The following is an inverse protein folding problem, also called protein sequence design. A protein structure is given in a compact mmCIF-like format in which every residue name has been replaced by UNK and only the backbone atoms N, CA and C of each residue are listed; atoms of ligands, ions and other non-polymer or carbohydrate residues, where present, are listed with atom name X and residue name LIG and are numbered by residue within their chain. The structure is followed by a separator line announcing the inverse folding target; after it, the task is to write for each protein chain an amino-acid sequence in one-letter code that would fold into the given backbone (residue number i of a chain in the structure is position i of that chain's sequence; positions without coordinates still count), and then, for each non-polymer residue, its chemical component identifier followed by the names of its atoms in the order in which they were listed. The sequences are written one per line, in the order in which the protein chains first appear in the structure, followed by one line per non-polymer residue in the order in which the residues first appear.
data_IF_352841995447
#
_entry.id   IF_352841995447
#
_cell.length_a   1.000
_cell.length_b   1.000
_cell.length_c   1.000
_cell.angle_alpha   90.00
_cell.angle_beta   90.00
_cell.angle_gamma   90.00
#
_symmetry.space_group_name_H-M   'P 1'
#
loop_
_entity.id
_entity.type
_entity.pdbx_description
1 polymer ?
#
# COMPACT_ATOMS: atom_id res chain seq x y z
N UNK A 1 -0.50 0.95 24.62
CA UNK A 1 -1.36 1.64 24.78
C UNK A 1 -1.12 3.10 24.91
N UNK A 2 0.40 3.42 25.22
CA UNK A 2 0.81 4.44 25.77
C UNK A 2 0.88 5.83 24.31
N UNK A 3 1.14 5.63 23.33
CA UNK A 3 1.17 6.36 21.96
C UNK A 3 -0.07 5.82 20.38
N UNK A 4 -1.06 5.49 20.97
CA UNK A 4 -1.75 4.97 19.70
C UNK A 4 -2.68 6.44 19.09
N UNK A 5 -3.14 7.59 20.10
CA UNK A 5 -3.37 8.69 19.59
C UNK A 5 -2.18 9.52 19.04
N UNK A 6 -1.09 9.20 19.10
CA UNK A 6 -0.23 10.21 18.49
C UNK A 6 0.35 9.43 17.10
N UNK A 7 0.10 8.04 17.21
CA UNK A 7 0.57 7.08 15.92
C UNK A 7 -0.82 7.81 15.02
N UNK A 8 -1.94 8.02 15.35
CA UNK A 8 -3.27 8.48 14.36
C UNK A 8 -3.33 9.26 13.87
N UNK A 9 -3.07 10.62 15.14
CA UNK A 9 -3.13 11.80 14.63
C UNK A 9 -1.82 12.04 13.54
N UNK A 10 -0.36 11.27 13.14
CA UNK A 10 0.25 11.42 12.63
C UNK A 10 0.27 10.46 10.78
N UNK A 11 -0.81 9.43 11.04
CA UNK A 11 -0.93 9.02 10.04
C UNK A 11 -1.90 9.48 9.55
N UNK A 12 -3.13 10.31 9.97
CA UNK A 12 -4.26 11.00 9.39
C UNK A 12 -3.55 12.43 9.09
N UNK A 13 -3.15 12.65 9.65
CA UNK A 13 -1.39 14.35 9.25
C UNK A 13 -0.97 13.90 7.31
N UNK A 14 -0.13 12.48 7.54
CA UNK A 14 0.21 12.45 5.91
C UNK A 14 -0.62 11.98 5.53
N UNK A 15 -1.86 11.53 5.66
CA UNK A 15 -2.87 10.78 4.34
C UNK A 15 -3.43 12.48 3.86
N UNK A 16 -3.47 13.54 5.01
CA UNK A 16 -4.12 14.88 4.58
C UNK A 16 -3.31 15.54 3.44
N UNK A 17 -1.77 15.97 4.29
CA UNK A 17 -0.59 15.81 3.27
C UNK A 17 -0.57 15.72 1.57
N UNK A 18 -0.49 14.60 1.87
CA UNK A 18 -0.46 13.87 0.55
C UNK A 18 -1.80 14.12 -0.14
N UNK A 19 -2.97 13.73 0.19
CA UNK A 19 -3.88 14.30 -0.52
C UNK A 19 -4.05 15.72 -1.10
N UNK A 20 -3.57 16.58 -0.31
CA UNK A 20 -3.66 18.06 -0.53
C UNK A 20 -2.39 18.48 -1.72
N UNK A 21 -1.11 17.73 -2.03
CA UNK A 21 -0.50 18.14 -2.52
C UNK A 21 -0.76 17.10 -3.46
N UNK A 22 -1.55 16.09 -3.75
CA UNK A 22 -1.49 15.84 -5.54
C UNK A 22 -2.49 16.28 -5.93
N UNK A 23 -3.64 17.53 -5.54
CA UNK A 23 -4.47 17.85 -5.84
C UNK A 23 -3.59 19.04 -6.46
N UNK A 24 -2.69 19.81 -6.59
CA UNK A 24 -2.09 20.76 -6.70
C UNK A 24 -0.44 20.83 -7.49
N UNK A 25 -0.28 19.29 -7.58
CA UNK A 25 0.68 19.14 -8.01
C UNK A 25 0.73 17.67 -9.00
N UNK A 26 -0.19 17.42 -10.03
CA UNK A 26 -0.42 16.63 -10.40
C UNK A 26 0.65 15.32 -10.69
N UNK A 27 1.47 15.38 -11.67
CA UNK A 27 2.85 14.50 -11.76
C UNK A 27 3.15 14.32 -10.57
N UNK A 28 4.19 15.40 -9.54
CA UNK A 28 4.77 15.10 -8.39
C UNK A 28 3.62 14.34 -6.98
N UNK A 29 2.68 15.13 -7.01
CA UNK A 29 1.60 14.25 -5.85
C UNK A 29 1.74 12.92 -6.90
N UNK A 30 1.67 12.29 -8.04
CA UNK A 30 1.55 10.68 -8.23
C UNK A 30 3.06 10.55 -7.95
N UNK A 31 4.16 11.03 -7.86
CA UNK A 31 4.92 10.72 -7.29
C UNK A 31 5.53 10.18 -5.64
N UNK A 32 4.56 11.05 -4.99
CA UNK A 32 5.07 11.43 -3.59
C UNK A 32 3.52 10.30 -2.94
N UNK A 33 2.27 9.94 -3.78
CA UNK A 33 1.77 9.55 -3.51
C UNK A 33 2.18 7.69 -3.54
N UNK A 34 3.01 7.78 -4.83
CA UNK A 34 3.77 6.43 -4.87
C UNK A 34 5.00 5.75 -3.93
N UNK A 35 5.08 6.75 -3.15
CA UNK A 35 6.00 6.44 -1.71
C UNK A 35 5.53 5.79 -1.23
N UNK A 36 6.35 4.41 -0.25
CA UNK A 36 5.59 3.70 0.65
C UNK A 36 5.67 4.58 2.10
N UNK A 37 5.49 5.44 2.20
CA UNK A 37 5.09 6.93 3.17
C UNK A 37 4.44 6.11 4.53
N UNK A 38 3.59 5.19 4.03
CA UNK A 38 2.94 4.44 5.41
C UNK A 38 3.72 3.15 6.06
N UNK A 39 4.30 2.29 4.67
CA UNK A 39 5.50 1.55 5.22
C UNK A 39 6.64 1.77 5.93
N UNK A 40 7.14 3.24 5.44
CA UNK A 40 8.17 3.97 6.37
C UNK A 40 7.74 4.24 7.62
N UNK A 41 6.97 4.50 7.72
CA UNK A 41 6.08 4.90 9.10
C UNK A 41 5.83 4.21 10.04
N UNK A 42 5.59 2.64 9.26
CA UNK A 42 5.27 1.45 10.11
C UNK A 42 6.71 0.90 10.88
N UNK A 43 7.77 1.18 10.06
CA UNK A 43 9.52 0.91 10.24
C UNK A 43 9.85 1.32 11.48
N UNK A 44 9.89 3.11 11.06
CA UNK A 44 10.04 3.55 12.72
C UNK A 44 9.40 3.66 13.89
N UNK A 45 7.84 3.44 13.86
CA UNK A 45 7.23 2.64 14.56
C UNK A 45 7.42 1.74 15.41
N UNK A 46 7.99 0.29 14.49
CA UNK A 46 8.53 -0.99 14.85
C UNK A 46 9.91 -0.87 15.71
N UNK A 47 10.84 0.19 15.32
CA UNK A 47 11.97 0.34 15.89
C UNK A 47 11.82 1.25 17.41
N UNK A 48 11.02 1.94 16.98
CA UNK A 48 10.63 2.96 18.22
C UNK A 48 9.92 2.01 19.52
N UNK A 49 9.47 1.40 19.49
CA UNK A 49 8.93 0.22 20.24
C UNK A 49 9.78 -0.90 20.25
N UNK A 50 11.03 -0.83 20.23
CA UNK A 50 12.02 -1.88 20.34
C UNK A 50 11.69 -3.49 19.75
N UNK A 51 11.03 -3.44 18.87
CA UNK A 51 10.92 -4.51 17.96
C UNK A 51 12.21 -5.00 17.26
N UNK A 52 12.38 -6.29 17.46
CA UNK A 52 13.51 -7.26 16.93
C UNK A 52 13.72 -6.50 15.50
N UNK A 53 15.62 -6.69 15.23
CA UNK A 53 15.08 -6.21 13.50
C UNK A 53 15.00 -7.33 12.58
N UNK A 54 14.97 -8.49 12.92
CA UNK A 54 14.09 -9.84 12.11
C UNK A 54 12.72 -9.17 12.28
N UNK A 55 12.17 -9.04 12.52
CA UNK A 55 11.03 -8.36 11.94
C UNK A 55 10.85 -7.54 11.76
N UNK A 56 11.62 -6.12 11.77
CA UNK A 56 11.35 -4.96 10.66
C UNK A 56 12.12 -5.59 9.19
N UNK A 57 12.92 -6.09 9.18
CA UNK A 57 13.53 -6.64 7.90
C UNK A 57 12.12 -7.08 7.49
N UNK A 58 11.55 -8.60 8.05
CA UNK A 58 10.61 -9.34 7.66
C UNK A 58 9.66 -8.56 6.95
N UNK A 59 9.43 -7.49 7.79
CA UNK A 59 7.98 -6.48 7.11
C UNK A 59 7.99 -5.90 5.84
N UNK A 60 9.58 -5.25 5.56
CA UNK A 60 9.93 -4.79 4.50
C UNK A 60 9.38 -5.75 3.35
N UNK A 61 10.59 -7.40 3.61
CA UNK A 61 10.53 -8.33 2.59
C UNK A 61 8.91 -8.32 2.25
N UNK A 62 8.21 -9.04 3.60
CA UNK A 62 6.82 -9.07 2.82
C UNK A 62 5.69 -8.20 2.38
N UNK A 63 5.81 -6.76 2.34
CA UNK A 63 5.19 -5.52 2.41
C UNK A 63 5.95 -5.32 0.40
N UNK A 64 7.69 -5.92 0.19
CA UNK A 64 8.01 -5.49 -0.89
C UNK A 64 6.79 -6.78 -2.33
N UNK A 65 6.77 -8.20 -1.85
CA UNK A 65 6.06 -8.92 -2.41
C UNK A 65 4.63 -8.66 -2.74
N UNK A 66 4.02 -8.08 -1.58
CA UNK A 66 2.42 -7.71 -1.62
C UNK A 66 1.94 -6.41 -2.42
N UNK A 67 3.51 -5.83 -2.87
CA UNK A 67 3.04 -4.82 -3.85
C UNK A 67 2.90 -4.94 -5.29
N UNK A 68 3.74 -6.11 -5.60
CA UNK A 68 4.34 -7.06 -6.84
C UNK A 68 2.23 -6.79 -7.20
N UNK A 69 1.47 -7.79 -6.85
CA UNK A 69 -0.32 -8.07 -7.30
C UNK A 69 -0.84 -6.33 -6.89
N UNK A 70 -0.52 -5.55 -6.96
CA UNK A 70 -1.16 -4.93 -6.88
C UNK A 70 -1.47 -3.30 -7.78
N UNK A 71 0.40 -4.02 -8.26
CA UNK A 71 0.49 -3.25 -9.72
C UNK A 71 -0.46 -3.10 -10.50
N UNK A 72 -1.25 -4.22 -11.12
CA UNK A 72 -2.56 -4.36 -12.33
C UNK A 72 -3.50 -3.56 -12.05
N UNK A 73 -4.15 -2.91 -10.46
CA UNK A 73 -4.81 -2.06 -10.16
C UNK A 73 -4.67 -0.76 -10.95
N UNK A 74 -3.27 -0.25 -10.72
CA UNK A 74 -2.66 1.10 -10.79
C UNK A 74 -3.17 1.22 -13.00
N UNK A 75 -2.71 0.44 -13.27
CA UNK A 75 -3.40 0.41 -14.74
C UNK A 75 -5.07 -0.34 -15.28
N UNK A 76 -5.43 -0.56 -15.07
CA UNK A 76 -6.60 -1.01 -15.06
C UNK A 76 -7.75 -0.25 -14.24
N UNK A 77 -7.64 0.78 -13.06
CA UNK A 77 -8.13 1.38 -12.82
C UNK A 77 -8.54 2.38 -13.61
N UNK A 78 -7.65 3.40 -13.92
CA UNK A 78 -8.07 4.56 -15.46
C UNK A 78 -8.90 3.74 -16.20
N UNK A 79 -8.70 2.89 -16.56
CA UNK A 79 -9.38 1.87 -17.99
C UNK A 79 -10.96 1.88 -17.49
N UNK A 80 -10.88 1.19 -16.48
CA UNK A 80 -12.78 1.29 -15.58
C UNK A 80 -13.03 2.72 -15.64
N UNK A 81 -12.15 3.63 -14.93
CA UNK A 81 -12.59 5.12 -14.94
C UNK A 81 -13.49 5.75 -16.33
N UNK A 82 -12.44 4.94 -17.49
CA UNK A 82 -13.29 5.50 -18.28
C UNK A 82 -14.56 5.16 -18.98
N UNK A 83 -15.27 3.83 -18.47
CA UNK A 83 -16.09 3.32 -18.77
C UNK A 83 -17.17 3.30 -17.61
N UNK A 84 -16.92 3.40 -16.31
CA UNK A 84 -17.69 3.39 -15.05
C UNK A 84 -18.21 4.57 -14.03
N UNK A 85 -18.80 4.92 -13.34
CA UNK A 85 -18.87 6.06 -12.50
C UNK A 85 -17.72 5.47 -11.36
N UNK A 86 -17.30 6.18 -10.71
CA UNK A 86 -16.06 6.30 -9.87
C UNK A 86 -16.21 5.10 -8.72
N UNK A 87 -17.12 4.73 -8.13
CA UNK A 87 -17.63 3.77 -7.22
C UNK A 87 -17.61 2.52 -7.83
N UNK A 88 -18.14 2.16 -8.90
CA UNK A 88 -17.47 1.27 -9.56
C UNK A 88 -16.84 0.52 -9.82
N UNK A 89 -16.01 1.53 -10.41
CA UNK A 89 -14.49 1.37 -11.18
C UNK A 89 -13.96 0.86 -10.12
N UNK A 90 -13.43 1.92 -8.68
CA UNK A 90 -12.83 1.47 -7.49
C UNK A 90 -13.09 0.06 -7.23
N UNK A 91 -15.02 -0.32 -6.91
CA UNK A 91 -15.14 -1.51 -6.55
C UNK A 91 -14.69 -2.57 -7.34
N UNK A 92 -14.56 -2.85 -8.72
CA UNK A 92 -14.31 -3.78 -9.57
C UNK A 92 -12.51 -3.61 -9.43
N UNK A 93 -11.93 -2.11 -9.20
CA UNK A 93 -10.65 -2.58 -9.25
C UNK A 93 -9.99 -3.11 -7.85
N UNK A 94 -10.62 -3.10 -6.71
CA UNK A 94 -10.29 -3.66 -5.60
C UNK A 94 -10.63 -5.47 -5.25
N UNK A 95 -11.53 -5.76 -6.30
CA UNK A 95 -11.95 -7.26 -6.79
C UNK A 95 -11.02 -7.54 -7.33
N UNK A 96 -10.41 -7.30 -8.43
CA UNK A 96 -9.62 -7.39 -9.12
C UNK A 96 -8.02 -7.90 -8.63
N UNK A 97 -7.46 -6.75 -7.54
CA UNK A 97 -6.42 -6.85 -6.85
C UNK A 97 -6.64 -8.00 -5.58
N UNK A 98 -7.98 -8.14 -5.39
CA UNK A 98 -7.84 -9.50 -4.60
C UNK A 98 -7.82 -11.19 -5.39
N UNK A 99 -8.12 -10.63 -6.15
CA UNK A 99 -7.67 -12.37 -7.24
C UNK A 99 -6.61 -12.07 -7.60
N UNK A 100 -5.98 -10.74 -7.75
CA UNK A 100 -4.46 -11.19 -8.30
C UNK A 100 -3.91 -11.22 -7.38
N UNK A 101 -3.85 -11.31 -6.11
CA UNK A 101 -3.02 -11.66 -4.68
C UNK A 101 -3.62 -13.07 -4.72
N UNK A 102 -4.31 -13.44 -5.10
CA UNK A 102 -5.09 -14.88 -4.77
C UNK A 102 -3.93 -15.60 -6.07
N UNK A 103 -3.79 -15.12 -7.45
CA UNK A 103 -3.33 -16.01 -8.32
C UNK A 103 -1.47 -15.80 -7.94
N UNK A 104 -1.21 -14.65 -7.46
CA UNK A 104 0.28 -13.92 -7.24
C UNK A 104 1.08 -14.99 -6.18
N UNK A 105 0.34 -14.81 -4.84
CA UNK A 105 0.40 -16.15 -3.58
C UNK A 105 0.60 -17.61 -4.09
N UNK A 106 -0.26 -17.93 -4.85
CA UNK A 106 -0.19 -19.52 -5.90
C UNK A 106 0.96 -19.94 -6.22
N UNK A 107 1.38 -19.00 -7.46
CA UNK A 107 2.22 -18.80 -8.10
C UNK A 107 3.51 -19.02 -7.45
N UNK A 108 3.90 -17.92 -6.30
CA UNK A 108 4.97 -17.47 -5.57
C UNK A 108 5.09 -18.86 -4.77
N UNK A 109 4.08 -19.34 -4.45
CA UNK A 109 4.32 -20.32 -3.42
C UNK A 109 5.01 -21.85 -3.98
N UNK A 110 4.91 -21.89 -5.36
CA UNK A 110 5.33 -22.80 -6.31
C UNK A 110 7.14 -22.51 -6.14
N UNK A 111 7.66 -21.32 -6.40
CA UNK A 111 8.81 -21.26 -6.08
C UNK A 111 9.73 -20.95 -4.64
N UNK A 112 8.48 -21.27 -3.54
CA UNK A 112 9.28 -21.89 -2.31
C UNK A 112 8.79 -20.39 -1.18
N UNK A 113 8.17 -18.92 -1.70
CA UNK A 113 7.95 -18.02 -0.73
C UNK A 113 6.39 -17.88 -0.59
N UNK A 114 6.39 -18.47 0.94
CA UNK A 114 5.06 -18.61 1.66
C UNK A 114 4.71 -16.94 1.50
N UNK A 115 3.19 -17.03 1.58
CA UNK A 115 2.83 -15.42 1.15
C UNK A 115 1.32 -16.08 2.51
N UNK A 116 0.99 -17.12 2.39
CA UNK A 116 -0.41 -17.18 3.04
C UNK A 116 -0.20 -18.78 3.85
#
# INVERSE_FOLDING_TARGET
MSFLATKYLITAALVVIISEVVKYTGKFGALIAALPMVTVLVLVWLYIEGQPDERISEHAWYTFWYVVPTLPMFLIFPFLMSRMNFWLALGASAAITVVSFGLFALLVRQVGIDLL
#
